data_IF_635205632971
#
_entry.id   IF_635205632971
#
_cell.length_a   1.000
_cell.length_b   1.000
_cell.length_c   1.000
_cell.angle_alpha   90.00
_cell.angle_beta   90.00
_cell.angle_gamma   90.00
#
_symmetry.space_group_name_H-M   'P 1'
#
loop_
_entity.id
_entity.type
_entity.pdbx_description
1 polymer ?
#
# COMPACT_ATOMS: atom_id res chain seq x y z
N UNK A 1 15.11 0.38 56.67
CA UNK A 1 13.71 1.11 56.06
C UNK A 1 13.42 2.62 56.09
N UNK A 2 13.76 3.02 57.01
CA UNK A 2 13.35 4.34 57.70
C UNK A 2 14.37 5.42 56.95
N UNK A 3 16.08 4.96 56.93
CA UNK A 3 16.80 5.86 56.11
C UNK A 3 17.01 5.84 54.83
N UNK A 4 16.14 4.84 53.55
CA UNK A 4 16.14 4.60 52.48
C UNK A 4 15.04 5.71 51.86
N UNK A 5 14.08 5.74 52.68
CA UNK A 5 13.21 7.56 52.40
C UNK A 5 13.62 8.26 52.64
N UNK A 6 14.70 8.26 53.61
CA UNK A 6 15.22 9.63 53.66
C UNK A 6 16.20 10.34 52.45
N UNK A 7 16.86 8.81 52.50
CA UNK A 7 17.86 9.72 51.31
C UNK A 7 16.72 9.96 49.84
N UNK A 8 16.47 8.94 49.50
CA UNK A 8 15.25 9.17 48.20
C UNK A 8 14.60 10.63 47.98
N UNK A 9 13.89 11.18 49.70
CA UNK A 9 13.01 12.08 49.59
C UNK A 9 14.37 13.48 49.44
N UNK A 10 16.19 13.47 49.87
CA UNK A 10 16.88 14.28 49.53
C UNK A 10 17.14 14.39 48.36
N UNK A 11 16.87 13.50 47.56
CA UNK A 11 17.54 13.48 46.28
C UNK A 11 16.37 13.79 45.41
N UNK A 12 15.14 13.31 45.54
CA UNK A 12 14.05 14.13 45.01
C UNK A 12 14.32 15.34 44.41
N UNK A 13 14.61 15.99 46.00
CA UNK A 13 14.22 17.40 46.57
C UNK A 13 15.64 18.23 45.59
N UNK A 14 16.66 17.25 45.20
CA UNK A 14 17.78 17.94 44.64
C UNK A 14 17.87 18.13 43.45
N UNK A 15 16.95 16.87 42.78
CA UNK A 15 16.43 17.09 41.18
C UNK A 15 15.60 18.02 41.15
N UNK A 16 14.55 18.44 42.23
CA UNK A 16 13.85 19.46 41.95
C UNK A 16 14.47 20.53 41.86
N UNK A 17 15.00 20.87 42.54
CA UNK A 17 15.83 22.58 42.95
C UNK A 17 16.63 22.79 41.94
N UNK A 18 17.45 21.57 41.23
CA UNK A 18 18.50 21.89 40.15
C UNK A 18 17.54 21.64 38.57
N UNK A 19 17.60 22.57 37.81
CA UNK A 19 17.36 23.07 37.12
C UNK A 19 17.90 22.21 35.74
N UNK A 20 19.11 21.69 35.74
CA UNK A 20 19.64 21.24 34.33
C UNK A 20 19.56 19.70 34.96
N UNK A 21 19.91 19.29 36.03
CA UNK A 21 19.32 17.65 36.70
C UNK A 21 17.89 17.81 35.94
N UNK A 22 16.85 18.70 35.96
CA UNK A 22 15.49 18.46 35.67
C UNK A 22 15.38 18.12 33.99
N UNK A 23 16.20 18.83 33.27
CA UNK A 23 16.20 19.30 31.84
C UNK A 23 16.78 17.95 31.35
N UNK A 24 18.32 17.17 31.92
CA UNK A 24 18.68 15.97 31.82
C UNK A 24 17.71 14.61 32.20
N UNK A 25 17.19 14.81 32.85
CA UNK A 25 15.64 13.82 32.99
C UNK A 25 14.80 13.50 31.95
N UNK A 26 14.14 14.80 31.64
CA UNK A 26 13.04 15.31 30.93
C UNK A 26 13.86 14.48 29.68
N UNK A 27 15.53 15.27 29.46
CA UNK A 27 15.75 14.88 27.87
C UNK A 27 15.64 12.91 27.46
N UNK A 28 15.90 12.52 28.50
CA UNK A 28 16.51 11.38 28.62
C UNK A 28 15.25 10.38 28.89
N UNK A 29 14.07 10.83 29.35
CA UNK A 29 12.75 10.07 29.39
C UNK A 29 11.92 10.21 28.42
N UNK A 30 11.89 11.54 27.72
CA UNK A 30 11.01 11.99 27.18
C UNK A 30 11.62 11.42 25.73
N UNK A 31 12.80 12.18 25.09
CA UNK A 31 13.15 11.43 23.41
C UNK A 31 13.13 9.70 23.57
N UNK A 32 13.51 9.15 24.19
CA UNK A 32 13.27 7.69 24.08
C UNK A 32 12.07 7.48 23.90
N UNK A 33 10.79 7.83 25.09
CA UNK A 33 9.37 7.39 24.84
C UNK A 33 8.27 7.77 23.62
N UNK A 34 9.30 9.09 23.18
CA UNK A 34 8.25 9.81 21.96
C UNK A 34 8.90 8.84 20.55
N UNK A 35 10.29 8.52 20.82
CA UNK A 35 10.99 7.40 19.74
C UNK A 35 10.28 5.72 19.85
N UNK A 36 10.06 5.52 20.86
CA UNK A 36 9.37 4.55 20.84
C UNK A 36 8.18 4.26 20.31
N UNK A 37 7.28 5.53 20.97
CA UNK A 37 5.79 5.71 20.63
C UNK A 37 5.39 5.76 18.74
N UNK A 38 6.19 6.79 17.80
CA UNK A 38 6.25 7.00 17.06
C UNK A 38 6.44 5.63 15.86
N UNK A 39 7.50 4.75 16.58
CA UNK A 39 7.91 3.17 16.19
C UNK A 39 6.31 2.82 16.05
N UNK A 40 6.06 2.71 17.34
CA UNK A 40 4.59 1.96 17.41
C UNK A 40 3.53 1.88 16.39
N UNK A 41 3.72 3.44 16.80
CA UNK A 41 2.64 4.06 15.80
C UNK A 41 2.49 3.98 14.41
N UNK A 42 3.67 3.98 13.88
CA UNK A 42 4.06 3.39 12.51
C UNK A 42 4.15 2.25 12.31
N UNK A 43 4.43 1.32 13.03
CA UNK A 43 4.48 -0.28 12.82
C UNK A 43 3.00 -0.82 12.98
N UNK A 44 2.25 -0.08 13.99
CA UNK A 44 0.70 -0.99 14.71
C UNK A 44 0.23 -1.47 13.70
N UNK A 45 0.25 -0.79 12.49
CA UNK A 45 -0.84 -1.11 11.21
C UNK A 45 -0.24 -0.88 9.76
N UNK A 46 0.64 -1.28 9.38
CA UNK A 46 1.66 -1.21 8.38
C UNK A 46 0.70 -1.44 6.74
N UNK A 47 0.23 -2.49 7.27
CA UNK A 47 -1.18 -2.71 5.94
C UNK A 47 -2.06 -2.79 6.72
N UNK A 48 -3.16 -2.04 6.95
CA UNK A 48 -3.89 -1.19 7.34
C UNK A 48 -4.81 -0.46 6.04
N UNK A 49 -6.22 -0.30 6.13
CA UNK A 49 -6.35 0.27 5.13
C UNK A 49 -6.20 1.89 4.82
N UNK A 50 -6.07 2.75 6.10
CA UNK A 50 -5.44 3.88 6.35
C UNK A 50 -3.97 4.23 5.57
N UNK A 51 -3.12 3.12 5.65
CA UNK A 51 -1.65 3.29 5.39
C UNK A 51 -1.91 3.18 3.72
N UNK A 52 -2.59 1.76 3.26
CA UNK A 52 -2.28 1.27 1.70
C UNK A 52 -3.66 2.07 0.73
N UNK A 53 -4.60 2.47 1.30
CA UNK A 53 -5.62 3.37 0.68
C UNK A 53 -4.60 5.02 -0.06
N UNK A 54 -3.76 5.21 0.38
CA UNK A 54 -2.52 5.46 0.14
C UNK A 54 -2.11 5.99 -1.58
N UNK A 55 -1.49 4.28 -1.48
CA UNK A 55 -1.03 3.73 -2.81
C UNK A 55 -1.98 3.84 -3.82
N UNK A 56 -1.89 4.76 -4.84
CA UNK A 56 -2.57 4.88 -5.98
C UNK A 56 -1.89 3.67 -6.66
N UNK A 57 -3.24 2.51 -7.62
CA UNK A 57 -2.99 1.67 -8.23
C UNK A 57 -3.97 1.91 -9.31
N UNK A 58 -3.34 2.36 -10.70
CA UNK A 58 -4.34 2.56 -11.93
C UNK A 58 -5.32 1.47 -12.23
N UNK A 59 -6.29 0.94 -12.42
CA UNK A 59 -7.28 0.11 -13.09
C UNK A 59 -7.74 0.43 -14.38
N UNK A 60 -7.81 -0.25 -15.36
CA UNK A 60 -8.91 -0.32 -16.84
C UNK A 60 -9.01 -1.61 -17.08
N UNK A 61 -10.34 -1.32 -17.46
CA UNK A 61 -10.81 -2.91 -18.56
C UNK A 61 -11.16 -2.27 -19.57
N UNK A 62 -10.60 -2.77 -20.59
CA UNK A 62 -10.79 -3.31 -22.30
C UNK A 62 -11.65 -4.38 -22.39
N UNK A 63 -11.86 -5.20 -21.68
CA UNK A 63 -12.72 -6.32 -21.61
C UNK A 63 -13.92 -6.31 -22.59
N UNK A 64 -13.81 -6.89 -23.85
CA UNK A 64 -15.23 -7.02 -24.99
C UNK A 64 -16.61 -7.63 -24.24
N UNK A 65 -15.99 -8.52 -23.25
CA UNK A 65 -16.75 -9.79 -22.64
C UNK A 65 -16.99 -11.04 -24.22
N UNK A 66 -17.70 -11.34 -23.76
CA UNK A 66 -17.76 -13.20 -24.17
C UNK A 66 -19.52 -13.16 -24.11
N UNK A 67 -20.20 -14.22 -24.91
CA UNK A 67 -21.52 -14.77 -25.32
C UNK A 67 -21.41 -16.31 -24.54
N UNK A 68 -21.99 -17.03 -23.62
CA UNK A 68 -22.04 -18.38 -23.07
C UNK A 68 -23.23 -18.58 -23.17
N UNK A 69 -23.36 -19.88 -23.88
CA UNK A 69 -25.08 -20.29 -23.64
C UNK A 69 -26.07 -19.04 -24.28
N UNK A 70 -25.54 -18.09 -24.99
CA UNK A 70 -27.00 -16.64 -25.17
C UNK A 70 -26.64 -16.20 -23.88
N UNK A 71 -25.92 -16.14 -22.79
CA UNK A 71 -25.79 -15.42 -21.74
C UNK A 71 -24.30 -14.52 -22.17
N UNK A 72 -24.33 -12.76 -21.70
CA UNK A 72 -23.88 -12.02 -21.85
C UNK A 72 -22.85 -11.98 -20.79
N UNK A 73 -21.28 -12.37 -21.32
CA UNK A 73 -20.66 -12.22 -19.61
C UNK A 73 -19.24 -11.52 -20.01
N UNK A 74 -19.45 -10.36 -18.91
CA UNK A 74 -18.04 -9.79 -19.13
C UNK A 74 -17.05 -9.79 -17.67
N UNK A 75 -16.50 -10.75 -17.52
CA UNK A 75 -15.30 -10.63 -16.21
C UNK A 75 -14.91 -9.77 -15.86
N UNK A 76 -14.39 -8.41 -16.85
CA UNK A 76 -13.53 -7.41 -16.73
C UNK A 76 -14.84 -6.79 -16.24
N UNK A 77 -15.97 -6.41 -16.52
CA UNK A 77 -16.72 -4.80 -15.40
C UNK A 77 -17.14 -5.76 -14.02
N UNK A 78 -17.08 -7.51 -14.12
CA UNK A 78 -17.46 -7.98 -12.78
C UNK A 78 -16.18 -7.41 -11.90
N UNK A 79 -14.99 -7.55 -12.15
CA UNK A 79 -13.47 -7.27 -11.55
C UNK A 79 -13.21 -5.83 -11.41
N UNK A 80 -13.75 -4.82 -12.63
CA UNK A 80 -13.88 -3.34 -12.10
C UNK A 80 -15.01 -3.27 -10.89
N UNK A 81 -16.14 -3.49 -11.07
CA UNK A 81 -16.90 -3.57 -10.08
C UNK A 81 -16.44 -3.73 -8.59
N UNK A 82 -16.17 -5.43 -8.48
CA UNK A 82 -15.77 -5.58 -7.12
C UNK A 82 -14.21 -4.40 -6.79
N UNK A 83 -13.62 -4.15 -7.27
CA UNK A 83 -12.52 -3.06 -7.01
C UNK A 83 -13.05 -1.87 -6.64
N UNK A 84 -14.31 -1.64 -7.02
CA UNK A 84 -14.92 -0.07 -6.70
C UNK A 84 -15.02 -0.65 -4.94
N UNK A 85 -15.99 -1.30 -4.79
CA UNK A 85 -16.15 -2.04 -3.14
C UNK A 85 -15.24 -2.12 -2.46
N UNK A 86 -13.80 -2.17 -3.12
CA UNK A 86 -12.29 -2.73 -2.20
C UNK A 86 -11.91 -1.44 -2.02
N UNK A 87 -11.57 -0.90 -0.56
CA UNK A 87 -10.93 0.40 -0.11
C UNK A 87 -9.44 -0.11 0.24
N UNK A 88 -9.13 -1.50 0.12
CA UNK A 88 -8.06 -1.64 0.87
C UNK A 88 -6.71 -0.87 -0.04
N UNK A 89 -6.84 -0.82 -1.33
CA UNK A 89 -5.71 -0.02 -2.34
C UNK A 89 -6.22 1.46 -2.55
N UNK A 90 -5.87 2.17 -2.71
CA UNK A 90 -6.32 3.52 -3.39
C UNK A 90 -6.32 3.34 -5.18
N UNK A 91 -7.55 2.41 -5.45
CA UNK A 91 -7.71 2.34 -6.88
C UNK A 91 -8.62 3.51 -7.52
N UNK A 92 -7.74 3.64 -8.55
CA UNK A 92 -7.75 4.82 -10.05
C UNK A 92 -8.31 3.90 -11.20
N UNK A 93 -9.45 4.61 -11.56
CA UNK A 93 -10.04 4.18 -12.35
C UNK A 93 -9.88 5.09 -13.69
N UNK A 94 -9.62 4.57 -14.61
CA UNK A 94 -9.09 5.42 -15.48
C UNK A 94 -10.04 4.78 -16.97
N UNK A 95 -10.25 6.04 -18.05
CA UNK A 95 -10.74 5.77 -19.11
C UNK A 95 -10.06 4.63 -20.26
N UNK A 96 -8.47 4.59 -20.10
CA UNK A 96 -7.53 4.06 -21.47
C UNK A 96 -6.72 3.41 -20.45
N UNK A 97 -5.59 2.33 -21.71
CA UNK A 97 -4.65 1.42 -21.06
C UNK A 97 -2.93 2.14 -21.24
N UNK A 98 -3.32 3.23 -21.78
CA UNK A 98 -2.29 4.52 -22.32
C UNK A 98 -1.99 5.41 -20.90
N UNK A 99 -3.45 5.87 -20.82
CA UNK A 99 -3.40 6.77 -19.66
C UNK A 99 -2.94 6.24 -18.44
N UNK A 100 -3.28 4.42 -17.92
CA UNK A 100 -2.82 3.62 -17.09
C UNK A 100 -1.92 3.96 -17.45
N UNK A 101 -0.72 2.95 -17.88
CA UNK A 101 0.86 3.32 -18.89
C UNK A 101 1.21 4.36 -18.40
N UNK A 102 0.97 5.40 -18.79
CA UNK A 102 1.28 6.62 -18.65
C UNK A 102 1.84 7.33 -17.60
N UNK A 103 1.02 6.69 -16.17
CA UNK A 103 0.71 7.66 -15.37
C UNK A 103 1.44 6.56 -14.42
N UNK A 104 2.07 5.25 -14.77
CA UNK A 104 3.43 4.80 -13.83
C UNK A 104 4.25 5.01 -14.30
N UNK A 105 4.56 5.96 -15.69
CA UNK A 105 6.01 6.08 -16.19
C UNK A 105 6.16 7.72 -15.47
N UNK A 106 5.04 8.17 -15.24
CA UNK A 106 5.06 9.52 -15.00
C UNK A 106 5.37 9.50 -12.95
N UNK A 107 5.40 8.29 -12.64
CA UNK A 107 5.26 8.44 -11.26
C UNK A 107 3.62 9.03 -10.31
N UNK A 108 2.63 8.88 -11.15
CA UNK A 108 1.56 9.49 -10.56
C UNK A 108 0.91 7.97 -9.98
N UNK A 109 1.21 7.43 -10.73
CA UNK A 109 0.48 5.19 -10.11
C UNK A 109 1.73 4.87 -9.56
N UNK A 110 1.09 4.32 -8.95
CA UNK A 110 2.27 2.66 -8.41
C UNK A 110 2.37 2.15 -9.36
N UNK A 111 1.14 1.44 -9.55
CA UNK A 111 0.95 0.76 -10.63
C UNK A 111 0.02 0.49 -11.48
N UNK A 112 -0.44 -0.41 -12.37
CA UNK A 112 -1.32 -0.44 -13.26
C UNK A 112 -1.62 -2.01 -13.38
N UNK A 113 -2.95 -1.78 -13.75
CA UNK A 113 -3.69 -3.41 -13.98
C UNK A 113 -4.59 -2.83 -15.09
N UNK A 114 -4.16 -3.79 -16.06
CA UNK A 114 -5.06 -3.74 -17.36
C UNK A 114 -5.40 -5.26 -17.75
N UNK A 115 -7.10 -4.72 -18.28
CA UNK A 115 -7.67 -6.59 -18.54
C UNK A 115 -8.14 -6.20 -19.66
N UNK A 116 -7.22 -7.30 -20.65
CA UNK A 116 -7.51 -6.95 -22.08
C UNK A 116 -8.56 -7.51 -22.62
N UNK A 117 -8.78 -6.86 -23.65
CA UNK A 117 -9.90 -7.40 -24.76
C UNK A 117 -10.52 -8.49 -24.77
N UNK A 118 -9.82 -9.42 -24.90
CA UNK A 118 -10.02 -10.96 -24.81
C UNK A 118 -9.86 -11.38 -23.86
N UNK A 119 -10.07 -11.36 -22.51
CA UNK A 119 -10.01 -11.65 -21.02
C UNK A 119 -11.10 -12.77 -21.02
N UNK A 120 -12.45 -11.98 -20.83
CA UNK A 120 -13.60 -13.16 -20.47
C UNK A 120 -13.55 -14.19 -21.70
N UNK A 121 -13.19 -13.55 -23.06
CA UNK A 121 -12.78 -15.39 -24.20
C UNK A 121 -12.48 -15.94 -23.71
N UNK A 122 -10.78 -15.88 -22.99
CA UNK A 122 -10.31 -16.49 -22.69
C UNK A 122 -10.11 -17.26 -21.59
N UNK A 123 -10.88 -16.79 -21.02
CA UNK A 123 -11.24 -17.43 -19.35
C UNK A 123 -12.33 -18.63 -19.61
N UNK A 124 -13.26 -18.12 -20.95
CA UNK A 124 -14.10 -19.52 -21.45
C UNK A 124 -13.84 -20.39 -22.18
N UNK A 125 -12.44 -20.32 -22.41
CA UNK A 125 -12.03 -20.98 -23.54
C UNK A 125 -11.26 -22.68 -23.33
N UNK A 126 -11.15 -22.37 -22.08
CA UNK A 126 -11.42 -23.85 -21.23
C UNK A 126 -12.11 -24.69 -21.47
N UNK A 127 -13.73 -24.22 -21.44
CA UNK A 127 -14.66 -24.92 -22.56
C UNK A 127 -14.81 -25.68 -23.83
N UNK A 128 -13.52 -25.22 -24.38
CA UNK A 128 -13.40 -25.15 -25.94
C UNK A 128 -12.30 -26.30 -26.17
N UNK A 129 -12.19 -26.84 -27.20
CA UNK A 129 -11.46 -27.82 -27.73
C UNK A 129 -9.89 -26.95 -28.04
N UNK A 130 -9.77 -25.79 -27.71
CA UNK A 130 -8.51 -24.67 -28.00
C UNK A 130 -8.38 -23.90 -26.71
N UNK A 131 -7.82 -24.15 -25.17
CA UNK A 131 -7.52 -23.54 -24.41
C UNK A 131 -6.52 -22.16 -24.43
N UNK A 132 -7.29 -21.14 -24.14
CA UNK A 132 -6.11 -20.41 -24.26
C UNK A 132 -6.39 -19.42 -22.92
N UNK A 133 -4.95 -19.47 -21.89
CA UNK A 133 -4.85 -18.86 -20.62
C UNK A 133 -5.46 -17.09 -20.87
N UNK A 134 -6.26 -17.19 -19.64
CA UNK A 134 -6.72 -15.34 -19.92
C UNK A 134 -5.05 -14.75 -19.09
N UNK A 135 -5.05 -13.52 -19.24
CA UNK A 135 -3.82 -12.97 -19.06
C UNK A 135 -4.48 -11.83 -18.47
N UNK A 136 -4.00 -11.34 -17.00
CA UNK A 136 -3.79 -9.71 -16.71
C UNK A 136 -2.71 -9.48 -17.05
N UNK A 137 -2.39 -8.04 -17.08
CA UNK A 137 -1.24 -7.30 -17.29
C UNK A 137 -0.88 -6.37 -16.47
N UNK A 138 0.08 -6.53 -15.70
CA UNK A 138 0.24 -5.25 -14.47
C UNK A 138 1.76 -5.26 -14.95
N UNK A 139 1.52 -3.28 -15.33
CA UNK A 139 2.46 -2.64 -15.51
C UNK A 139 2.65 -1.95 -13.64
N UNK A 140 4.58 -1.68 -12.91
CA UNK A 140 4.66 -1.43 -12.30
C UNK A 140 6.42 -0.80 -12.72
N UNK A 141 6.42 0.69 -11.49
CA UNK A 141 7.62 1.08 -11.91
C UNK A 141 8.54 0.65 -11.07
N UNK A 142 9.59 0.14 -11.00
CA UNK A 142 10.87 -0.63 -10.30
C UNK A 142 11.28 0.62 -9.95
N UNK A 143 11.36 1.56 -10.11
CA UNK A 143 11.98 2.96 -9.39
C UNK A 143 11.70 2.84 -7.78
N UNK A 144 10.60 2.01 -7.50
CA UNK A 144 10.72 1.82 -5.96
C UNK A 144 10.60 0.93 -5.41
N UNK A 145 11.11 0.11 -6.19
CA UNK A 145 11.76 -1.37 -5.30
C UNK A 145 13.24 -0.80 -5.52
N UNK A 146 13.39 -1.23 -3.83
CA UNK A 146 14.88 -0.54 -3.05
C UNK A 146 16.16 -1.04 -3.23
N UNK A 147 16.63 -1.64 -4.69
CA UNK A 147 17.88 -1.01 -5.38
C UNK A 147 17.93 -0.33 -6.10
N UNK A 148 18.77 1.03 -6.19
CA UNK A 148 19.33 1.81 -6.93
C UNK A 148 20.78 1.24 -7.79
N UNK A 149 20.75 0.10 -7.97
CA UNK A 149 21.76 -0.40 -8.49
C UNK A 149 21.32 -0.52 -9.70
N UNK A 150 20.17 -1.13 -10.64
CA UNK A 150 19.56 -1.63 -11.85
C UNK A 150 18.89 -0.42 -12.44
N UNK A 151 19.57 -0.11 -13.43
CA UNK A 151 19.11 0.47 -14.80
C UNK A 151 18.29 0.26 -15.95
N UNK A 152 17.29 -0.43 -14.93
CA UNK A 152 16.58 -1.75 -15.88
C UNK A 152 15.20 -0.37 -16.87
N UNK A 153 14.60 0.08 -17.62
CA UNK A 153 13.67 0.55 -17.97
C UNK A 153 12.29 -0.08 -17.77
N UNK A 154 11.34 0.74 -16.78
CA UNK A 154 10.00 -0.11 -16.81
C UNK A 154 9.11 -1.03 -18.33
N UNK A 155 9.66 -2.15 -18.32
CA UNK A 155 8.97 -2.84 -19.46
C UNK A 155 7.74 -3.52 -19.13
#
# INVERSE_FOLDING_TARGET
MKNIFKIIRADLRHIKTNVIALCVIIGLTVIPALYSWFNILSNWDPYGQASTSRIKVAVVSVDKGTSLEGTELNVGDTIIDALKTNNTIGWQFVASSDEAIEGVYSGEYYAALVVPENFSKNLISFLSDSMEHPQLKYYCCLLYTSDAADDTPCV
#
